data_IF_281977210068
#
_entry.id   IF_281977210068
#
_cell.length_a   1.000
_cell.length_b   1.000
_cell.length_c   1.000
_cell.angle_alpha   90.00
_cell.angle_beta   90.00
_cell.angle_gamma   90.00
#
_symmetry.space_group_name_H-M   'P 1'
#
loop_
_entity.id
_entity.type
_entity.pdbx_description
1 polymer ?
#
# COMPACT_ATOMS: atom_id res chain seq x y z
N UNK A 1 23.20 2.11 -10.29
CA UNK A 1 22.86 1.17 -10.96
C UNK A 1 23.54 -0.14 -11.08
N UNK A 2 23.23 -1.42 -10.49
CA UNK A 2 23.83 -3.06 -10.32
C UNK A 2 23.35 -3.42 -12.29
N UNK A 3 24.28 -2.87 -12.33
CA UNK A 3 24.64 -3.03 -14.72
C UNK A 3 24.90 -4.81 -14.53
N UNK A 4 24.50 -5.67 -13.71
CA UNK A 4 24.62 -7.24 -13.71
C UNK A 4 26.12 -7.61 -13.92
N UNK A 5 26.95 -8.98 -13.88
CA UNK A 5 28.09 -9.48 -13.73
C UNK A 5 28.09 -10.42 -15.15
N UNK A 6 28.04 -10.12 -16.52
CA UNK A 6 28.28 -11.20 -17.53
C UNK A 6 29.29 -11.95 -17.71
N UNK A 7 28.92 -13.27 -17.93
CA UNK A 7 30.13 -14.56 -17.61
C UNK A 7 30.51 -14.64 -16.11
N UNK A 8 29.64 -14.36 -15.02
CA UNK A 8 29.90 -14.78 -13.37
C UNK A 8 28.31 -14.61 -12.88
N UNK A 9 28.37 -15.27 -11.69
CA UNK A 9 27.45 -15.58 -10.79
C UNK A 9 26.45 -14.14 -11.05
N UNK A 10 24.75 -13.98 -10.74
CA UNK A 10 24.38 -12.57 -10.38
C UNK A 10 24.70 -12.21 -8.91
N UNK A 11 25.67 -10.96 -9.10
CA UNK A 11 25.94 -10.65 -7.82
C UNK A 11 24.48 -10.02 -6.50
N UNK A 12 23.43 -10.09 -7.06
CA UNK A 12 21.78 -10.12 -6.56
C UNK A 12 21.26 -11.52 -6.56
N UNK A 13 22.66 -12.88 -6.89
CA UNK A 13 21.55 -14.17 -6.59
C UNK A 13 21.39 -14.29 -5.28
N UNK A 14 20.15 -14.60 -4.81
CA UNK A 14 20.24 -15.66 -3.57
C UNK A 14 19.80 -17.33 -3.92
N UNK A 15 19.93 -17.84 -2.63
CA UNK A 15 19.58 -18.99 -3.32
C UNK A 15 17.94 -19.53 -2.73
N UNK A 16 17.67 -18.70 -1.94
CA UNK A 16 16.36 -18.55 -1.23
C UNK A 16 15.37 -17.17 -1.87
N UNK A 17 14.43 -16.97 -2.62
CA UNK A 17 13.74 -15.56 -2.89
C UNK A 17 12.49 -15.70 -1.85
N UNK A 18 12.33 -15.05 -1.03
CA UNK A 18 10.98 -14.90 -0.41
C UNK A 18 9.65 -14.61 -1.42
N UNK A 19 8.70 -14.76 -0.68
CA UNK A 19 7.46 -15.37 -1.59
C UNK A 19 7.08 -13.85 -2.52
N UNK A 20 6.39 -14.12 -3.54
CA UNK A 20 5.78 -12.90 -4.46
C UNK A 20 4.28 -12.60 -4.05
N UNK A 21 4.50 -11.27 -3.62
CA UNK A 21 2.87 -10.98 -3.27
C UNK A 21 2.35 -10.03 -4.09
N UNK A 22 1.58 -10.01 -4.82
CA UNK A 22 0.85 -9.04 -5.73
C UNK A 22 -0.59 -9.19 -5.63
N UNK A 23 -1.47 -8.18 -6.84
CA UNK A 23 -2.57 -8.27 -6.66
C UNK A 23 -3.33 -7.17 -5.26
N UNK A 24 -2.64 -6.75 -4.60
CA UNK A 24 -2.97 -6.45 -3.37
C UNK A 24 -4.24 -5.49 -3.71
N UNK A 25 -5.10 -5.70 -2.78
CA UNK A 25 -6.50 -5.08 -2.77
C UNK A 25 -6.77 -4.95 -1.48
N UNK A 26 -8.31 -3.77 -1.69
CA UNK A 26 -9.05 -4.32 -0.35
C UNK A 26 -10.70 -3.43 -0.41
N UNK A 27 -11.43 -3.56 0.02
CA UNK A 27 -12.61 -3.54 -0.12
C UNK A 27 -13.27 -3.48 1.35
N UNK A 28 -14.62 -2.75 1.57
CA UNK A 28 -14.93 -1.96 0.56
C UNK A 28 -13.75 -0.62 0.34
N UNK A 29 -13.79 -0.04 -1.32
CA UNK A 29 -12.39 0.94 -1.61
C UNK A 29 -12.66 2.35 -0.64
N UNK A 30 -13.91 2.47 -0.25
CA UNK A 30 -14.20 3.91 0.43
C UNK A 30 -14.94 3.15 1.82
N UNK A 31 -14.35 2.83 2.79
CA UNK A 31 -14.78 2.01 3.92
C UNK A 31 -16.12 3.12 4.68
N UNK A 32 -17.29 2.80 4.77
CA UNK A 32 -17.94 3.61 5.85
C UNK A 32 -17.52 3.38 7.35
N UNK A 33 -17.52 4.72 8.44
CA UNK A 33 -17.36 4.74 9.95
C UNK A 33 -17.80 3.59 10.48
N UNK A 34 -17.13 2.36 10.60
CA UNK A 34 -17.31 1.14 11.55
C UNK A 34 -17.47 0.12 10.78
N UNK A 35 -17.50 0.37 9.40
CA UNK A 35 -16.97 -1.11 8.26
C UNK A 35 -15.63 -1.98 8.56
N UNK A 36 -15.87 -2.91 8.28
CA UNK A 36 -14.78 -3.58 8.00
C UNK A 36 -14.19 -3.67 6.87
N UNK A 37 -12.46 -3.35 6.65
CA UNK A 37 -11.72 -3.32 5.55
C UNK A 37 -11.45 -4.58 5.49
N UNK A 38 -11.88 -5.27 4.50
CA UNK A 38 -11.15 -6.80 3.83
C UNK A 38 -10.34 -6.78 2.56
N UNK A 39 -9.11 -7.32 3.42
CA UNK A 39 -7.75 -7.02 2.27
C UNK A 39 -7.14 -8.67 1.60
N UNK A 40 -6.80 -8.47 0.61
CA UNK A 40 -6.65 -9.52 -0.28
C UNK A 40 -5.11 -9.47 -0.68
N UNK A 41 -4.43 -10.51 -1.21
CA UNK A 41 -3.78 -10.54 -2.14
C UNK A 41 -2.80 -11.79 -2.56
N UNK A 42 -2.72 -12.18 -3.75
CA UNK A 42 -1.84 -13.00 -3.88
C UNK A 42 -0.36 -13.44 -3.80
N UNK A 43 -0.58 -14.60 -3.23
CA UNK A 43 0.53 -14.71 -2.45
C UNK A 43 1.35 -15.96 -3.01
N UNK A 44 2.46 -16.23 -3.52
CA UNK A 44 3.13 -17.51 -4.38
C UNK A 44 4.38 -18.31 -3.82
N UNK A 45 4.64 -18.47 -3.51
CA UNK A 45 6.10 -19.48 -3.35
C UNK A 45 6.69 -20.57 -4.31
N UNK A 46 7.68 -20.92 -4.82
CA UNK A 46 8.30 -22.35 -5.00
C UNK A 46 8.37 -23.41 -4.32
N UNK A 47 9.01 -22.99 -3.15
CA UNK A 47 9.28 -23.80 -1.96
C UNK A 47 8.07 -23.79 -0.92
N UNK A 48 7.26 -23.02 -1.19
CA UNK A 48 5.63 -23.54 -0.74
C UNK A 48 5.82 -21.94 0.40
N UNK A 49 4.20 -21.67 0.46
CA UNK A 49 4.14 -20.50 1.38
C UNK A 49 4.32 -20.84 3.24
N UNK A 50 4.99 -20.18 3.91
CA UNK A 50 4.63 -20.19 5.68
C UNK A 50 3.50 -19.44 5.87
N UNK A 51 3.95 -18.71 6.39
CA UNK A 51 2.71 -17.62 7.41
C UNK A 51 2.75 -16.23 6.04
N UNK A 52 1.27 -15.87 6.38
CA UNK A 52 1.06 -14.50 5.45
C UNK A 52 0.03 -13.65 6.83
N UNK A 53 0.55 -12.64 6.90
CA UNK A 53 0.30 -11.54 7.84
C UNK A 53 -0.29 -10.13 7.33
N UNK A 54 -0.90 -10.00 7.70
CA UNK A 54 -1.59 -8.10 7.40
C UNK A 54 -1.14 -7.42 8.36
N UNK A 55 -0.27 -6.56 8.73
CA UNK A 55 -0.08 -5.87 9.62
C UNK A 55 -0.56 -4.71 9.41
N UNK A 56 -1.18 -3.28 10.37
CA UNK A 56 -1.91 -2.15 10.09
C UNK A 56 -2.03 -1.81 11.66
N UNK A 57 -1.64 -0.23 11.77
CA UNK A 57 -1.91 0.84 12.26
C UNK A 57 -2.88 1.83 11.80
N UNK A 58 -3.06 2.37 13.07
CA UNK A 58 -3.89 3.74 12.63
C UNK A 58 -2.67 5.11 12.74
N UNK A 59 -2.59 5.23 11.45
CA UNK A 59 -1.65 6.95 11.30
C UNK A 59 -2.31 8.18 12.45
N UNK A 60 -1.96 8.70 13.17
CA UNK A 60 -0.09 8.58 13.05
C UNK A 60 0.20 7.56 14.26
N UNK A 61 -0.43 7.15 14.51
CA UNK A 61 0.15 6.25 15.64
C UNK A 61 1.41 5.44 15.17
N UNK A 62 2.44 4.81 15.93
CA UNK A 62 3.15 3.60 15.29
C UNK A 62 2.86 2.44 15.83
N UNK A 63 1.57 2.34 16.42
CA UNK A 63 1.49 1.33 17.48
C UNK A 63 0.78 0.34 16.04
N UNK A 64 1.57 -1.04 16.03
CA UNK A 64 0.85 -1.96 15.04
C UNK A 64 0.01 -3.01 15.24
N UNK A 65 -0.76 -3.78 15.00
CA UNK A 65 -0.97 -5.00 15.19
C UNK A 65 -1.42 -5.80 13.50
N UNK A 66 -1.28 -7.06 14.18
CA UNK A 66 -0.83 -8.20 13.55
C UNK A 66 -1.95 -9.37 13.03
N UNK A 67 -2.49 -9.64 11.50
CA UNK A 67 -3.82 -10.27 11.35
C UNK A 67 -3.42 -11.13 10.41
N UNK A 68 -3.00 -12.58 11.15
CA UNK A 68 -2.77 -13.65 10.04
C UNK A 68 -4.03 -13.86 8.77
N UNK A 69 -3.26 -13.66 8.03
CA UNK A 69 -4.00 -14.30 6.19
C UNK A 69 -4.17 -15.23 5.87
N UNK A 70 -5.64 -16.04 5.62
CA UNK A 70 -5.99 -17.08 5.45
C UNK A 70 -6.39 -17.08 4.08
N UNK A 71 -5.66 -18.47 3.42
CA UNK A 71 -6.76 -18.99 1.90
C UNK A 71 -7.54 -20.38 2.20
N UNK A 72 -8.34 -20.27 2.73
CA UNK A 72 -9.30 -21.60 3.62
C UNK A 72 -10.60 -21.38 3.08
N UNK A 73 -11.01 -20.37 2.21
CA UNK A 73 -12.10 -20.36 1.76
C UNK A 73 -13.70 -19.70 3.42
N UNK A 74 -12.55 -19.52 4.23
CA UNK A 74 -13.64 -18.39 5.63
C UNK A 74 -12.74 -17.00 5.51
N UNK A 75 -14.44 -16.45 6.40
CA UNK A 75 -14.16 -15.01 6.39
C UNK A 75 -14.25 -14.58 5.20
N UNK A 76 -13.12 -13.85 4.62
CA UNK A 76 -13.31 -12.51 3.88
C UNK A 76 -12.78 -13.44 2.47
N UNK A 77 -12.01 -14.57 2.71
CA UNK A 77 -11.96 -15.48 1.27
C UNK A 77 -12.88 -16.66 0.74
N UNK A 78 -13.21 -16.19 -0.60
CA UNK A 78 -13.94 -17.05 -1.16
C UNK A 78 -13.56 -18.57 -1.40
N UNK A 79 -12.52 -19.02 -2.04
CA UNK A 79 -12.44 -19.13 -2.63
C UNK A 79 -10.99 -20.86 -1.89
N UNK A 80 -10.64 -21.81 -1.45
CA UNK A 80 -9.99 -22.11 -0.83
C UNK A 80 -8.92 -22.43 -1.61
N UNK A 81 -7.55 -22.40 -1.52
CA UNK A 81 -6.63 -22.89 -1.56
C UNK A 81 -6.03 -22.17 -3.76
N UNK A 82 -7.01 -20.81 -3.85
CA UNK A 82 -6.56 -20.34 -5.08
C UNK A 82 -5.13 -19.28 -4.84
N UNK A 83 -4.50 -19.26 -3.62
CA UNK A 83 -3.47 -18.45 -3.68
C UNK A 83 -3.82 -16.81 -3.31
N UNK A 84 -5.25 -16.71 -2.85
CA UNK A 84 -5.34 -15.41 -2.61
C UNK A 84 -5.92 -15.33 -0.72
N UNK A 85 -4.85 -14.77 -0.10
CA UNK A 85 -4.90 -14.64 1.02
C UNK A 85 -5.65 -13.69 1.51
N UNK A 86 -6.73 -13.51 2.41
CA UNK A 86 -7.55 -12.44 3.27
C UNK A 86 -7.19 -12.23 4.45
N UNK A 87 -7.58 -11.21 5.01
CA UNK A 87 -7.93 -10.88 6.36
C UNK A 87 -8.69 -9.76 6.12
N UNK A 88 -9.56 -9.38 7.55
CA UNK A 88 -10.12 -8.31 7.87
C UNK A 88 -10.00 -7.39 8.87
N UNK A 89 -9.60 -5.98 8.60
CA UNK A 89 -9.05 -5.38 9.72
C UNK A 89 -10.68 -4.64 10.29
N UNK A 90 -10.82 -4.27 11.42
CA UNK A 90 -11.86 -4.06 12.11
C UNK A 90 -12.07 -2.72 11.90
N UNK A 91 -13.62 -2.38 11.43
CA UNK A 91 -14.02 -1.15 11.53
C UNK A 91 -13.30 -0.06 12.20
N UNK A 92 -13.13 0.97 11.64
CA UNK A 92 -12.14 2.29 12.18
C UNK A 92 -13.19 3.75 12.15
N UNK A 93 -13.28 4.64 13.58
CA UNK A 93 -13.74 5.54 13.15
C UNK A 93 -13.62 6.64 11.76
N UNK A 94 -14.58 7.46 11.64
CA UNK A 94 -14.84 8.43 10.53
C UNK A 94 -13.35 9.10 10.60
N UNK A 95 -13.05 9.64 9.70
CA UNK A 95 -11.35 10.09 9.13
C UNK A 95 -10.49 9.53 9.62
N UNK A 96 -10.46 8.26 9.96
CA UNK A 96 -8.82 7.62 10.35
C UNK A 96 -8.17 6.89 9.22
N UNK A 97 -7.13 7.25 9.39
CA UNK A 97 -6.04 6.71 7.95
C UNK A 97 -5.31 5.41 8.02
N UNK A 98 -6.04 3.90 7.74
CA UNK A 98 -4.75 2.41 7.83
C UNK A 98 -4.29 2.91 7.38
N UNK A 99 -2.93 2.90 8.27
CA UNK A 99 -1.52 2.31 7.15
C UNK A 99 -1.60 0.34 7.62
N UNK A 100 -1.50 -0.17 6.65
CA UNK A 100 -1.04 -1.49 6.28
C UNK A 100 -0.07 -2.10 5.19
N UNK A 101 0.47 -3.16 5.50
CA UNK A 101 1.43 -4.26 4.82
C UNK A 101 0.89 -5.40 4.72
N UNK A 102 1.47 -6.22 3.95
CA UNK A 102 1.54 -7.73 3.82
C UNK A 102 2.68 -8.27 4.01
N UNK A 103 3.01 -9.53 5.32
CA UNK A 103 4.05 -9.63 5.65
C UNK A 103 4.05 -11.32 5.04
N UNK A 104 5.08 -12.10 4.28
CA UNK A 104 4.92 -13.71 4.36
C UNK A 104 6.17 -13.59 4.06
N UNK A 105 6.17 -15.06 4.80
CA UNK A 105 7.40 -16.11 4.68
C UNK A 105 7.12 -17.23 4.02
N UNK A 106 8.34 -18.12 3.42
CA UNK A 106 8.14 -19.30 2.52
C UNK A 106 8.35 -20.05 3.71
N UNK A 107 8.45 -21.74 2.64
CA UNK A 107 8.45 -22.41 3.91
C UNK A 107 10.06 -22.58 4.27
N UNK A 108 11.06 -22.11 3.88
CA UNK A 108 12.37 -22.06 4.40
C UNK A 108 12.90 -20.80 5.18
N UNK A 109 12.10 -20.00 5.32
CA UNK A 109 12.18 -18.97 5.90
C UNK A 109 12.69 -17.63 5.21
N UNK A 110 12.50 -17.30 3.89
CA UNK A 110 12.98 -16.37 3.53
C UNK A 110 11.79 -15.62 3.32
N UNK A 111 11.74 -14.21 3.51
CA UNK A 111 10.61 -13.16 3.70
C UNK A 111 10.24 -12.44 2.75
N UNK A 112 9.31 -11.71 2.44
CA UNK A 112 8.85 -10.60 1.47
C UNK A 112 7.77 -9.85 2.39
N UNK A 113 7.78 -8.77 1.86
CA UNK A 113 6.95 -7.37 1.96
C UNK A 113 6.38 -6.95 0.79
N UNK A 114 4.99 -6.50 1.10
CA UNK A 114 4.06 -5.38 -0.06
C UNK A 114 3.19 -4.38 0.73
N UNK A 115 3.24 -2.69 -0.21
CA UNK A 115 4.10 -2.80 -0.92
C UNK A 115 5.46 -2.77 -0.28
N UNK A 116 6.58 -2.77 -0.97
CA UNK A 116 8.11 -2.70 -0.45
C UNK A 116 8.74 -1.41 0.33
N UNK A 117 8.88 -1.48 1.46
CA UNK A 117 9.74 -0.02 1.86
C UNK A 117 8.51 0.80 2.42
N UNK A 118 7.21 0.62 1.87
CA UNK A 118 6.18 1.33 2.31
C UNK A 118 5.35 0.97 3.20
N UNK A 119 3.83 1.50 3.08
CA UNK A 119 2.70 1.22 3.76
C UNK A 119 1.54 1.41 2.60
N UNK A 120 0.46 0.62 2.41
CA UNK A 120 -0.75 0.61 1.63
C UNK A 120 -1.80 1.66 2.52
N UNK A 121 -2.32 2.58 1.98
CA UNK A 121 -3.63 3.40 2.83
C UNK A 121 -4.84 3.46 2.92
N UNK A 122 -5.36 3.44 3.54
CA UNK A 122 -7.39 3.59 3.34
C UNK A 122 -7.85 4.49 4.93
N UNK A 123 -8.25 5.16 3.97
CA UNK A 123 -9.19 6.59 5.15
C UNK A 123 -10.57 5.93 4.83
N UNK A 124 -11.30 6.26 5.91
CA UNK A 124 -12.65 5.71 6.33
C UNK A 124 -13.00 6.95 6.45
N UNK A 125 -14.66 6.60 5.86
CA UNK A 125 -15.70 7.69 6.09
C UNK A 125 -15.77 8.87 4.80
N UNK A 126 -14.90 8.74 4.18
CA UNK A 126 -14.70 9.46 2.97
C UNK A 126 -16.03 9.39 1.96
N UNK A 127 -16.80 10.44 1.95
CA UNK A 127 -17.88 10.36 0.71
C UNK A 127 -17.69 9.84 -0.65
N UNK A 128 -18.17 9.35 -0.89
CA UNK A 128 -18.60 9.00 -2.78
C UNK A 128 -18.96 9.78 -3.18
N UNK A 129 -18.30 10.73 -3.54
CA UNK A 129 -18.72 11.83 -4.71
C UNK A 129 -19.59 11.56 -5.66
N UNK A 130 -20.17 10.14 -6.26
CA UNK A 130 -20.68 10.02 -6.89
C UNK A 130 -20.78 10.40 -8.56
N UNK A 131 -21.67 10.43 -9.05
CA UNK A 131 -21.41 10.62 -10.59
C UNK A 131 -20.64 12.50 -11.27
N UNK A 132 -19.96 12.22 -12.23
CA UNK A 132 -19.58 13.41 -12.75
C UNK A 132 -18.05 13.13 -12.98
N UNK A 133 -17.60 14.10 -13.07
CA UNK A 133 -15.75 14.07 -13.49
C UNK A 133 -15.22 13.37 -12.79
N UNK A 134 -14.22 12.14 -12.86
CA UNK A 134 -13.37 11.84 -12.33
C UNK A 134 -12.91 12.33 -10.77
N UNK A 135 -13.14 11.79 -9.87
CA UNK A 135 -12.84 12.18 -8.71
C UNK A 135 -11.06 11.15 -8.34
N UNK A 136 -10.31 12.11 -8.50
CA UNK A 136 -8.89 11.85 -7.39
C UNK A 136 -8.97 12.10 -6.03
N UNK A 137 -8.36 10.62 -5.54
CA UNK A 137 -7.56 11.00 -4.14
C UNK A 137 -6.54 10.89 -3.88
N UNK A 138 -5.51 11.07 -3.39
CA UNK A 138 -4.40 10.97 -2.66
C UNK A 138 -4.26 10.84 -1.36
N UNK A 139 -4.07 9.72 -0.40
CA UNK A 139 -3.91 9.35 0.79
C UNK A 139 -2.27 9.64 1.11
N UNK A 140 -2.23 9.93 2.27
CA UNK A 140 -0.77 10.37 2.59
C UNK A 140 -0.52 10.19 4.03
N UNK A 141 0.28 9.71 4.94
CA UNK A 141 0.25 9.85 5.88
C UNK A 141 1.13 11.00 6.57
N UNK A 142 0.64 11.06 8.02
CA UNK A 142 1.31 12.23 8.47
C UNK A 142 2.99 12.90 8.60
N UNK A 143 3.53 11.54 7.94
CA UNK A 143 4.77 11.49 8.72
C UNK A 143 5.61 12.06 7.49
N UNK A 144 4.71 11.32 6.25
CA UNK A 144 5.29 11.56 4.98
C UNK A 144 5.10 13.26 4.16
N UNK A 145 3.71 13.77 4.99
CA UNK A 145 3.59 14.77 4.36
C UNK A 145 4.49 15.56 4.81
N UNK A 146 4.56 15.50 5.92
CA UNK A 146 5.70 17.02 7.09
C UNK A 146 7.05 16.41 6.19
N UNK A 147 7.84 15.24 5.99
CA UNK A 147 8.83 15.14 4.65
C UNK A 147 8.38 15.97 3.92
N UNK A 148 7.44 15.98 3.09
CA UNK A 148 7.21 16.77 1.80
C UNK A 148 7.19 17.49 1.68
N UNK A 149 6.70 18.21 2.79
CA UNK A 149 6.61 20.15 3.39
C UNK A 149 7.54 20.40 3.90
N UNK A 150 8.95 19.15 3.88
CA UNK A 150 10.20 20.14 4.50
C UNK A 150 11.21 19.86 3.29
N UNK A 151 11.05 19.25 2.34
CA UNK A 151 11.66 18.88 1.24
C UNK A 151 12.03 20.40 0.61
N UNK A 152 13.30 19.97 -0.07
CA UNK A 152 13.66 21.83 -1.14
C UNK A 152 12.43 21.34 -2.46
N UNK A 153 11.95 22.90 -2.29
CA UNK A 153 11.12 23.32 -3.48
C UNK A 153 11.31 22.83 -4.91
N UNK A 154 12.45 22.03 -5.39
CA UNK A 154 12.66 21.19 -6.82
C UNK A 154 13.70 20.26 -6.27
N UNK A 155 13.26 19.09 -5.31
CA UNK A 155 13.16 17.96 -5.46
C UNK A 155 12.15 17.26 -6.27
N UNK A 156 12.41 16.04 -6.84
CA UNK A 156 11.58 15.57 -7.67
C UNK A 156 11.82 13.88 -7.00
N UNK A 157 12.17 13.72 -5.93
CA UNK A 157 12.49 12.66 -4.81
C UNK A 157 10.28 12.32 -4.94
N UNK A 158 10.00 11.36 -5.45
CA UNK A 158 8.96 10.65 -4.76
C UNK A 158 8.17 10.29 -3.63
N UNK A 159 7.45 10.84 -2.81
CA UNK A 159 6.50 10.23 -1.66
C UNK A 159 5.45 9.52 -2.20
N UNK A 160 5.45 8.55 -0.64
CA UNK A 160 4.51 7.25 -1.07
C UNK A 160 3.08 7.45 -1.18
N UNK A 161 2.30 7.38 -1.35
CA UNK A 161 0.82 7.57 -1.71
C UNK A 161 0.04 6.21 -1.95
N UNK A 162 -0.81 6.26 -1.76
CA UNK A 162 -2.36 5.56 -2.31
C UNK A 162 -3.01 6.11 -2.88
N UNK A 163 -3.10 6.07 -4.21
CA UNK A 163 -3.94 6.70 -5.28
C UNK A 163 -5.35 6.36 -5.49
N UNK A 164 -6.46 6.61 -5.48
CA UNK A 164 -7.58 6.18 -5.81
C UNK A 164 -8.39 7.01 -6.77
N UNK A 165 -9.08 6.25 -7.64
CA UNK A 165 -10.02 7.45 -8.80
C UNK A 165 -11.14 6.80 -8.58
N UNK A 166 -12.54 7.16 -8.64
CA UNK A 166 -13.63 7.22 -8.46
C UNK A 166 -13.89 6.49 -7.86
N UNK A 167 -12.93 6.34 -6.32
CA UNK A 167 -13.76 5.95 -5.59
C UNK A 167 -14.21 3.44 -5.90
N UNK A 168 -13.53 3.41 -6.94
CA UNK A 168 -13.25 2.15 -7.51
C UNK A 168 -12.30 1.24 -7.72
N UNK A 169 -10.94 2.08 -7.63
CA UNK A 169 -9.72 1.52 -7.27
C UNK A 169 -9.11 2.21 -6.88
N UNK A 170 -7.86 1.98 -5.99
CA UNK A 170 -7.13 2.05 -5.12
C UNK A 170 -5.29 1.41 -5.57
N UNK A 171 -4.62 1.86 -5.89
CA UNK A 171 -2.70 2.11 -6.80
C UNK A 171 -2.07 2.08 -4.98
N UNK A 172 -1.96 1.32 -4.45
CA UNK A 172 -1.36 1.14 -3.11
C UNK A 172 0.57 1.72 -3.29
N UNK A 173 0.95 1.10 -4.92
CA UNK A 173 2.38 1.91 -4.69
C UNK A 173 2.70 2.71 -5.33
N UNK A 174 2.05 4.10 -5.80
CA UNK A 174 2.01 5.10 -6.52
C UNK A 174 3.21 6.39 -5.42
N UNK A 175 3.66 7.31 -6.39
CA UNK A 175 4.43 7.96 -5.72
C UNK A 175 3.65 9.07 -6.30
N UNK A 176 4.21 10.36 -5.47
CA UNK A 176 3.66 12.06 -5.53
C UNK A 176 5.07 13.02 -5.58
N UNK A 177 5.24 13.60 -6.34
CA UNK A 177 6.22 14.90 -6.22
C UNK A 177 5.17 16.16 -7.27
N UNK A 178 6.43 17.29 -6.16
CA UNK A 178 6.14 18.63 -6.94
C UNK A 178 5.48 18.83 -8.63
N UNK A 179 4.91 19.09 -9.39
CA UNK A 179 4.59 19.36 -10.61
C UNK A 179 4.85 20.31 -11.16
N UNK A 180 5.10 20.82 -12.26
CA UNK A 180 5.28 22.05 -12.89
C UNK A 180 6.72 23.06 -12.63
N UNK A 181 6.75 24.46 -13.13
CA UNK A 181 8.29 24.49 -12.92
C UNK A 181 8.68 25.33 -11.66
N UNK A 182 9.81 25.71 -11.65
CA UNK A 182 10.12 26.52 -10.00
C UNK A 182 9.33 27.65 -9.63
N UNK A 183 8.38 28.37 -10.31
CA UNK A 183 7.85 29.03 -10.27
C UNK A 183 6.58 28.84 -9.61
N UNK A 184 5.53 28.29 -9.92
CA UNK A 184 4.46 27.21 -9.79
C UNK A 184 4.19 26.15 -8.69
N UNK A 185 5.32 25.57 -8.27
CA UNK A 185 5.63 24.75 -6.78
C UNK A 185 4.92 25.55 -5.77
N UNK A 186 3.91 24.46 -5.08
CA UNK A 186 3.10 24.87 -3.56
C UNK A 186 3.90 24.19 -2.93
N UNK A 187 3.57 24.11 -1.45
CA UNK A 187 3.64 22.95 0.03
C UNK A 187 2.43 22.16 -0.18
N UNK A 188 2.69 21.05 0.16
CA UNK A 188 1.33 20.39 -0.03
C UNK A 188 -0.33 21.06 0.94
N UNK A 189 0.29 21.71 1.84
CA UNK A 189 -0.43 22.47 2.86
C UNK A 189 -1.28 23.51 2.53
N UNK A 190 -0.42 24.19 1.65
CA UNK A 190 -0.62 25.63 1.09
C UNK A 190 -2.20 25.99 0.52
N UNK A 191 -2.76 24.41 -0.27
CA UNK A 191 -4.24 24.96 -0.73
C UNK A 191 -4.43 25.11 -2.34
N UNK A 192 -2.94 24.76 -2.80
CA UNK A 192 -2.91 25.12 -4.31
C UNK A 192 -1.37 24.52 -4.67
N UNK A 193 -1.49 22.98 -5.16
CA UNK A 193 -0.81 22.52 -5.73
C UNK A 193 -0.58 21.34 -6.81
N UNK A 194 0.33 21.43 -7.74
CA UNK A 194 0.38 20.53 -8.83
C UNK A 194 0.60 19.44 -8.47
N UNK A 195 0.43 18.16 -8.49
CA UNK A 195 1.03 16.92 -8.42
C UNK A 195 1.36 16.07 -9.68
N UNK A 196 2.38 14.83 -10.26
CA UNK A 196 2.15 13.98 -10.67
C UNK A 196 2.23 12.78 -10.01
N UNK A 197 1.18 11.61 -10.58
CA UNK A 197 1.56 10.21 -9.87
C UNK A 197 2.09 9.38 -10.71
N UNK A 198 3.37 8.89 -9.86
CA UNK A 198 4.12 8.26 -10.88
C UNK A 198 3.83 6.40 -10.60
#
# INVERSE_FOLDING_TARGET
>A
ANLGTPGAVNSQAVTNAGPQIEELSHRPILPAAGEDIHVYAQVSDFDGIGAVTLRYRIDPSSSTADLPMNDDGTGADLTPGDGVYSASIPGQASGSLVAFEILSDDALSASASYPPDREALVRVGEPDNGEGFGTYRMWITEASLSEWDAQPFRSNDPFPITFVYNGARAIYDAGAFYGGNKDSHSFPTSGSVSYDVT
#
